data_IF_509534863582
#
_entry.id   IF_509534863582
#
_cell.length_a   1.000
_cell.length_b   1.000
_cell.length_c   1.000
_cell.angle_alpha   90.00
_cell.angle_beta   90.00
_cell.angle_gamma   90.00
#
_symmetry.space_group_name_H-M   'P 1'
#
loop_
_entity.id
_entity.type
_entity.pdbx_description
1 polymer ?
#
# COMPACT_ATOMS: atom_id res chain seq x y z
N UNK A 1 -4.56 -36.83 16.94
CA UNK A 1 -4.38 -36.49 14.92
C UNK A 1 -5.59 -35.97 14.34
N UNK A 2 -5.26 -34.18 14.61
CA UNK A 2 -6.34 -33.52 13.95
C UNK A 2 -5.33 -32.31 12.82
N UNK A 3 -5.44 -32.61 11.79
CA UNK A 3 -5.43 -32.82 10.80
C UNK A 3 -6.43 -31.43 10.57
N UNK A 4 -6.04 -30.14 11.08
CA UNK A 4 -6.78 -29.24 10.89
C UNK A 4 -6.99 -28.44 9.53
N UNK A 5 -7.29 -28.84 8.74
CA UNK A 5 -7.69 -28.56 7.12
C UNK A 5 -7.95 -26.94 7.04
N UNK A 6 -7.11 -25.89 6.94
CA UNK A 6 -6.77 -24.93 6.79
C UNK A 6 -8.13 -24.74 5.42
N UNK A 7 -9.13 -24.84 5.81
CA UNK A 7 -10.35 -24.24 4.86
C UNK A 7 -10.61 -23.46 3.67
N UNK A 8 -10.07 -23.09 2.65
CA UNK A 8 -10.13 -22.10 1.50
C UNK A 8 -11.20 -21.67 1.71
N UNK A 9 -11.66 -20.88 1.75
CA UNK A 9 -13.05 -20.14 1.48
C UNK A 9 -12.16 -18.99 0.35
N UNK A 10 -12.54 -19.92 -1.08
CA UNK A 10 -11.91 -19.09 -2.32
C UNK A 10 -13.68 -18.47 -2.55
N UNK A 11 -13.73 -17.62 -2.16
CA UNK A 11 -14.91 -16.39 -2.59
C UNK A 11 -14.13 -15.60 -3.35
N UNK A 12 -14.52 -15.75 -4.93
CA UNK A 12 -13.87 -14.81 -5.82
C UNK A 12 -12.50 -14.12 -5.50
N UNK A 13 -11.89 -14.17 -6.32
CA UNK A 13 -10.27 -13.56 -6.49
C UNK A 13 -9.55 -12.97 -5.51
N UNK A 14 -9.87 -13.39 -4.14
CA UNK A 14 -9.70 -12.52 -3.00
C UNK A 14 -8.10 -13.21 -2.53
N UNK A 15 -7.27 -13.18 -2.20
CA UNK A 15 -5.85 -14.30 -1.63
C UNK A 15 -6.63 -13.18 0.01
N UNK A 16 -6.94 -14.51 0.81
CA UNK A 16 -6.88 -14.17 2.00
C UNK A 16 -6.17 -15.35 3.16
N UNK A 17 -5.26 -14.72 4.05
CA UNK A 17 -4.32 -15.64 5.35
C UNK A 17 -4.52 -15.37 6.57
N UNK A 18 -4.91 -16.00 7.65
CA UNK A 18 -5.02 -15.52 9.08
C UNK A 18 -3.44 -15.57 9.08
N UNK A 19 -2.66 -14.63 9.86
CA UNK A 19 -1.57 -14.55 9.83
C UNK A 19 -1.62 -14.10 11.72
N UNK A 20 -0.23 -15.24 12.49
CA UNK A 20 -0.60 -15.18 14.05
C UNK A 20 -0.39 -13.72 14.30
N UNK A 21 -0.97 -13.39 15.39
CA UNK A 21 -0.69 -12.38 16.37
C UNK A 21 0.71 -11.54 16.84
N UNK A 22 0.99 -10.71 16.22
CA UNK A 22 2.86 -10.45 16.66
C UNK A 22 3.03 -10.57 18.43
N UNK A 23 1.71 -9.90 19.35
CA UNK A 23 2.06 -9.91 19.97
C UNK A 23 1.53 -11.30 20.83
N UNK A 24 0.78 -12.09 20.39
CA UNK A 24 0.53 -13.67 21.55
C UNK A 24 1.21 -14.24 21.59
N UNK A 25 1.76 -14.58 22.86
CA UNK A 25 2.15 -14.67 23.72
C UNK A 25 2.57 -16.22 23.59
N UNK A 26 0.94 -16.83 23.28
CA UNK A 26 0.64 -18.19 23.61
C UNK A 26 1.11 -19.20 22.96
N UNK A 27 1.13 -18.53 21.35
CA UNK A 27 2.32 -19.04 19.87
C UNK A 27 3.65 -19.45 20.03
N UNK A 28 3.92 -20.60 19.96
CA UNK A 28 5.69 -21.13 20.01
C UNK A 28 6.08 -20.15 18.89
N UNK A 29 7.26 -19.46 19.35
CA UNK A 29 8.43 -19.33 18.00
C UNK A 29 8.48 -20.03 16.58
N UNK A 30 8.79 -21.03 17.01
CA UNK A 30 8.65 -22.35 15.93
C UNK A 30 7.67 -22.22 15.29
N UNK A 31 5.89 -21.83 15.83
CA UNK A 31 5.23 -22.19 15.51
C UNK A 31 4.19 -20.97 14.54
N UNK A 32 4.64 -19.89 14.99
CA UNK A 32 4.38 -18.11 14.46
C UNK A 32 5.64 -18.57 13.19
N UNK A 33 6.87 -18.82 12.73
CA UNK A 33 7.40 -19.21 11.83
C UNK A 33 7.02 -19.85 11.27
N UNK A 34 6.59 -21.37 11.44
CA UNK A 34 6.16 -21.98 10.41
C UNK A 34 4.73 -21.60 9.46
N UNK A 35 4.14 -20.42 10.49
CA UNK A 35 2.69 -19.85 9.77
C UNK A 35 3.39 -19.29 8.75
N UNK A 36 3.70 -18.21 9.10
CA UNK A 36 4.66 -16.91 8.29
C UNK A 36 4.92 -17.88 7.00
N UNK A 37 6.03 -18.58 7.45
CA UNK A 37 7.05 -18.92 6.10
C UNK A 37 5.44 -20.16 5.68
N UNK A 38 4.64 -20.83 5.78
CA UNK A 38 3.90 -21.16 4.62
C UNK A 38 2.86 -20.18 4.25
N UNK A 39 2.39 -19.10 4.45
CA UNK A 39 1.73 -18.38 4.12
C UNK A 39 2.85 -17.30 3.24
N UNK A 40 3.95 -17.23 3.22
CA UNK A 40 5.00 -16.87 2.61
C UNK A 40 5.48 -17.48 0.96
N UNK A 41 5.45 -18.71 1.47
CA UNK A 41 5.64 -19.79 -0.20
C UNK A 41 4.61 -19.49 -1.32
N UNK A 42 3.04 -19.21 -0.40
CA UNK A 42 1.57 -19.21 -1.07
C UNK A 42 1.99 -17.99 -1.92
N UNK A 43 3.04 -16.58 -1.41
CA UNK A 43 2.42 -15.59 -2.20
C UNK A 43 3.76 -15.28 -3.25
N UNK A 44 4.29 -16.25 -3.53
CA UNK A 44 5.44 -16.30 -4.70
C UNK A 44 5.20 -16.41 -6.03
N UNK A 45 3.59 -15.53 -6.60
CA UNK A 45 3.31 -15.15 -7.55
C UNK A 45 3.59 -13.57 -7.80
N UNK A 46 3.90 -13.67 -8.75
CA UNK A 46 4.10 -11.68 -9.62
C UNK A 46 3.23 -11.48 -9.80
N UNK A 47 1.79 -10.80 -9.04
CA UNK A 47 1.21 -9.98 -8.50
C UNK A 47 1.31 -8.74 -7.79
N UNK A 48 0.54 -8.22 -8.01
CA UNK A 48 0.17 -6.75 -6.58
C UNK A 48 -0.30 -7.28 -5.73
N UNK A 49 -1.41 -8.01 -5.20
CA UNK A 49 -1.81 -8.96 -4.29
C UNK A 49 -0.88 -9.60 -3.41
N UNK A 50 -0.14 -10.07 -3.74
CA UNK A 50 0.76 -11.31 -3.29
C UNK A 50 2.17 -10.24 -2.71
N UNK A 51 2.02 -9.65 -3.57
CA UNK A 51 2.97 -8.15 -2.96
C UNK A 51 2.40 -7.85 -1.58
N UNK A 52 1.46 -7.47 -1.36
CA UNK A 52 0.63 -6.52 -0.10
C UNK A 52 0.87 -7.60 0.52
N UNK A 53 0.33 -8.54 0.29
CA UNK A 53 0.17 -10.23 1.37
C UNK A 53 2.06 -9.93 1.75
N UNK A 54 2.92 -10.29 0.61
CA UNK A 54 4.38 -10.22 1.58
C UNK A 54 4.80 -8.97 2.36
N UNK A 55 4.04 -7.70 2.37
CA UNK A 55 4.37 -6.85 3.11
C UNK A 55 3.35 -6.87 4.46
N UNK A 56 2.72 -7.79 4.48
CA UNK A 56 1.41 -8.04 5.69
C UNK A 56 2.10 -8.65 6.61
N UNK A 57 3.05 -10.07 5.84
CA UNK A 57 3.62 -11.06 6.28
C UNK A 57 4.84 -10.11 7.33
N UNK A 58 6.00 -9.35 6.41
CA UNK A 58 6.72 -8.68 6.58
C UNK A 58 6.46 -7.85 7.94
N UNK A 59 5.23 -7.14 8.08
CA UNK A 59 4.79 -6.51 8.95
C UNK A 59 5.08 -6.67 10.59
N UNK A 60 4.39 -8.04 10.48
CA UNK A 60 4.27 -9.29 11.16
C UNK A 60 5.04 -9.76 11.51
N UNK A 61 6.23 -10.11 11.26
CA UNK A 61 7.58 -10.58 11.63
C UNK A 61 8.08 -9.66 12.34
N UNK A 62 8.17 -8.55 11.97
CA UNK A 62 8.78 -7.34 12.42
C UNK A 62 8.30 -7.09 13.41
N UNK A 63 7.22 -6.72 13.59
CA UNK A 63 6.28 -6.71 14.76
C UNK A 63 6.35 -7.47 16.19
N UNK A 64 6.66 -8.91 15.50
CA UNK A 64 6.99 -9.62 16.46
C UNK A 64 8.53 -9.55 17.70
N UNK A 65 9.16 -9.50 16.61
CA UNK A 65 10.65 -9.40 16.68
C UNK A 65 10.74 -7.93 18.09
N UNK A 66 10.04 -7.05 17.74
CA UNK A 66 9.43 -5.96 18.64
C UNK A 66 8.87 -6.29 19.77
N UNK A 67 8.35 -7.09 19.82
CA UNK A 67 7.53 -7.00 21.10
C UNK A 67 8.09 -8.27 21.91
N UNK A 68 9.26 -9.30 21.37
CA UNK A 68 9.79 -9.75 22.19
C UNK A 68 11.39 -9.47 22.86
N UNK A 69 11.44 -8.04 22.24
CA UNK A 69 12.38 -7.30 23.22
C UNK A 69 14.00 -7.26 22.62
N UNK A 70 13.95 -8.12 21.34
CA UNK A 70 14.92 -7.79 20.26
C UNK A 70 14.58 -6.76 19.90
N UNK A 71 15.27 -5.46 20.78
CA UNK A 71 15.97 -4.31 20.35
C UNK A 71 16.51 -3.53 19.20
N UNK A 72 17.56 -4.65 18.72
CA UNK A 72 18.37 -4.69 17.86
C UNK A 72 17.82 -4.97 16.44
N UNK A 73 16.30 -5.77 16.53
CA UNK A 73 15.92 -6.03 14.97
C UNK A 73 17.00 -6.82 14.34
N UNK A 74 17.87 -8.02 15.04
CA UNK A 74 18.43 -8.75 14.61
C UNK A 74 17.63 -10.11 14.16
N UNK A 75 16.46 -10.59 14.90
CA UNK A 75 15.62 -12.05 14.21
C UNK A 75 15.11 -11.30 13.24
N UNK A 76 14.40 -10.12 12.73
CA UNK A 76 14.05 -9.63 11.79
C UNK A 76 14.91 -9.54 10.45
N UNK A 77 16.45 -8.61 10.81
CA UNK A 77 17.14 -9.10 9.94
C UNK A 77 17.65 -10.02 9.01
N UNK A 78 17.92 -11.70 9.97
CA UNK A 78 18.33 -12.49 9.84
C UNK A 78 17.21 -13.44 8.99
N UNK A 79 15.89 -12.68 9.22
CA UNK A 79 14.44 -13.40 8.57
C UNK A 79 14.82 -13.20 6.89
N UNK A 80 15.20 -12.21 6.77
CA UNK A 80 15.25 -11.29 5.45
C UNK A 80 16.37 -11.86 5.31
N UNK A 81 17.64 -11.81 5.40
CA UNK A 81 18.83 -12.62 4.68
C UNK A 81 18.36 -13.73 4.14
N UNK A 82 17.30 -14.90 5.17
CA UNK A 82 17.98 -16.46 5.00
C UNK A 82 16.77 -16.40 3.65
N UNK A 83 15.75 -15.21 3.14
CA UNK A 83 14.83 -15.15 2.00
C UNK A 83 15.65 -14.42 0.81
N UNK A 84 16.97 -13.71 0.95
CA UNK A 84 17.58 -12.55 -0.07
C UNK A 84 16.91 -11.37 -0.21
N UNK A 85 16.26 -10.79 0.94
CA UNK A 85 15.24 -9.61 1.47
C UNK A 85 16.32 -8.52 1.39
N UNK A 86 16.25 -7.57 0.60
CA UNK A 86 16.97 -6.51 1.04
C UNK A 86 16.22 -5.39 2.32
N UNK A 87 16.65 -4.46 3.32
CA UNK A 87 15.93 -4.06 4.17
C UNK A 87 15.32 -3.20 3.45
N UNK A 88 15.72 -2.41 2.90
CA UNK A 88 14.54 -1.32 1.61
C UNK A 88 13.55 -1.51 0.97
N UNK A 89 13.10 -3.30 0.57
CA UNK A 89 12.84 -4.10 -0.19
C UNK A 89 11.84 -4.35 0.87
N UNK A 90 12.12 -4.48 1.97
CA UNK A 90 11.29 -4.89 2.97
C UNK A 90 9.91 -3.89 3.15
N UNK A 91 10.70 -2.87 3.53
CA UNK A 91 10.44 -1.89 3.99
C UNK A 91 9.27 -1.42 2.83
N UNK A 92 9.43 -1.21 1.47
CA UNK A 92 8.98 -0.72 0.83
C UNK A 92 7.57 -1.68 0.20
N UNK A 93 7.73 -3.31 0.29
CA UNK A 93 6.36 -4.07 0.81
C UNK A 93 5.58 -3.60 1.82
N UNK A 94 5.98 -3.24 2.85
CA UNK A 94 5.27 -3.16 4.40
C UNK A 94 4.63 -1.75 3.92
N UNK A 95 5.54 -0.78 3.41
CA UNK A 95 4.73 0.51 2.94
C UNK A 95 3.46 0.19 1.91
N UNK A 96 3.39 -0.63 0.79
CA UNK A 96 2.18 -0.95 -0.33
C UNK A 96 1.39 -1.97 1.02
N UNK A 97 2.30 -2.43 1.71
CA UNK A 97 0.69 -2.99 2.74
C UNK A 97 -0.13 -2.38 3.71
N UNK A 98 0.67 -1.04 4.12
CA UNK A 98 -0.04 0.05 4.77
C UNK A 98 -0.89 0.87 3.83
N UNK A 99 -0.69 0.97 2.54
CA UNK A 99 -1.55 1.83 1.71
C UNK A 99 -2.65 1.46 1.14
N UNK A 100 -2.55 -0.71 1.17
CA UNK A 100 -3.65 -1.43 0.83
C UNK A 100 -5.12 -1.34 2.01
N UNK A 101 -3.97 -1.87 3.34
CA UNK A 101 -4.91 -1.72 4.57
C UNK A 101 -5.77 -0.04 4.47
N UNK A 102 -4.98 0.75 4.02
CA UNK A 102 -6.04 2.12 4.49
C UNK A 102 -6.97 2.44 2.98
N UNK A 103 -6.44 1.72 2.02
CA UNK A 103 -7.36 1.98 0.39
C UNK A 103 -8.61 0.93 0.71
N UNK A 104 -8.28 -0.25 1.26
CA UNK A 104 -9.52 -1.42 1.26
C UNK A 104 -10.38 -1.63 2.84
N UNK A 105 -10.12 -0.87 3.69
CA UNK A 105 -10.50 -0.97 4.51
C UNK A 105 -11.32 0.04 4.68
N UNK A 106 -11.32 0.82 4.06
CA UNK A 106 -11.79 2.07 4.38
C UNK A 106 -12.92 2.03 3.43
N UNK A 107 -13.08 0.74 2.18
CA UNK A 107 -14.07 1.39 1.27
C UNK A 107 -13.75 1.95 -0.12
N UNK A 108 -12.56 2.60 -0.10
CA UNK A 108 -11.81 3.37 -1.28
C UNK A 108 -11.67 2.73 -2.61
N UNK A 109 -11.56 1.08 -2.48
CA UNK A 109 -10.95 0.48 -3.43
C UNK A 109 -11.63 -1.12 -3.15
N UNK A 110 -11.85 -1.77 -3.96
CA UNK A 110 -12.34 -3.08 -4.09
C UNK A 110 -11.08 -4.01 -4.41
N UNK A 111 -11.04 -5.12 -4.11
CA UNK A 111 -10.06 -5.82 -3.85
C UNK A 111 -10.16 -6.58 -5.07
N UNK A 112 -10.52 -6.45 -5.64
CA UNK A 112 -10.85 -6.66 -7.19
C UNK A 112 -9.83 -6.10 -8.41
N UNK A 113 -10.08 -4.79 -7.97
CA UNK A 113 -9.52 -3.78 -8.54
C UNK A 113 -8.03 -3.48 -8.71
N UNK A 114 -7.16 -4.34 -7.18
CA UNK A 114 -5.84 -4.12 -7.01
C UNK A 114 -5.07 -4.41 -7.99
N UNK A 115 -5.20 -5.46 -8.81
CA UNK A 115 -4.84 -5.70 -9.50
C UNK A 115 -4.85 -4.80 -10.93
N UNK A 116 -5.47 -3.34 -10.90
CA UNK A 116 -5.23 -2.81 -11.96
C UNK A 116 -4.27 -1.78 -11.82
N UNK A 117 -3.40 -1.67 -11.19
CA UNK A 117 -2.00 -0.58 -10.66
C UNK A 117 -1.37 -1.50 -10.41
N UNK A 118 -0.15 -0.31 -10.98
CA UNK A 118 1.58 -0.61 -10.51
C UNK A 118 1.63 -0.36 -9.40
N UNK A 119 2.84 -0.72 -8.42
CA UNK A 119 2.91 -1.10 -7.46
C UNK A 119 3.04 0.79 -6.27
N UNK A 120 3.90 1.38 -8.07
CA UNK A 120 4.01 2.74 -7.42
C UNK A 120 2.80 3.56 -7.65
N UNK A 121 1.77 3.49 -8.79
CA UNK A 121 1.06 4.22 -8.35
C UNK A 121 -0.06 3.64 -7.21
N UNK A 122 -0.27 1.99 -6.77
CA UNK A 122 -0.71 2.05 -5.53
C UNK A 122 -0.57 2.90 -4.41
N UNK A 123 0.76 2.95 -4.02
CA UNK A 123 1.08 3.68 -3.02
C UNK A 123 1.09 5.27 -3.30
N UNK A 124 1.20 5.74 -4.31
CA UNK A 124 1.01 6.88 -5.25
C UNK A 124 -0.77 7.35 -4.45
N UNK A 125 -1.31 6.75 -4.69
CA UNK A 125 -3.15 6.79 -4.38
C UNK A 125 -3.27 6.84 -3.50
N UNK A 126 -2.88 6.06 -2.32
CA UNK A 126 -3.04 6.51 -0.84
C UNK A 126 -2.41 7.24 -0.31
N UNK A 127 -1.11 7.64 -0.55
CA UNK A 127 -1.15 9.17 -0.26
C UNK A 127 -1.72 10.56 -0.95
N UNK A 128 -2.64 10.50 -2.23
CA UNK A 128 -3.28 11.52 -2.33
C UNK A 128 -4.69 11.87 -1.77
N UNK A 129 -5.01 13.25 -1.98
CA UNK A 129 -6.18 13.28 -1.55
C UNK A 129 -7.81 12.17 -1.61
N UNK A 130 -8.41 12.33 -0.70
CA UNK A 130 -9.50 11.47 -0.72
C UNK A 130 -10.35 11.35 -2.34
N UNK A 131 -10.96 12.57 -2.82
CA UNK A 131 -10.85 13.17 -4.06
C UNK A 131 -10.25 12.41 -5.30
N UNK A 132 -9.09 12.82 -4.70
CA UNK A 132 -7.99 11.92 -6.09
C UNK A 132 -8.22 10.03 -5.85
N UNK A 133 -8.21 9.87 -4.29
CA UNK A 133 -8.59 8.24 -4.49
C UNK A 133 -9.63 7.94 -5.09
N UNK A 134 -10.89 8.18 -4.63
CA UNK A 134 -11.77 8.24 -5.41
C UNK A 134 -12.00 8.24 -6.99
N UNK A 135 -11.54 9.15 -7.53
CA UNK A 135 -11.51 9.15 -9.21
C UNK A 135 -10.23 8.02 -9.58
N UNK A 136 -9.19 7.84 -8.97
CA UNK A 136 -8.70 6.48 -9.67
C UNK A 136 -9.01 5.27 -9.09
N UNK A 137 -9.50 5.01 -8.11
CA UNK A 137 -10.78 4.00 -7.94
C UNK A 137 -11.92 4.05 -9.16
N UNK A 138 -12.62 4.89 -8.99
CA UNK A 138 -13.90 4.60 -10.13
C UNK A 138 -12.60 4.38 -11.40
N UNK A 139 -11.84 4.99 -11.66
CA UNK A 139 -11.40 4.33 -12.85
C UNK A 139 -10.18 2.50 -12.87
N UNK A 140 -9.82 2.74 -11.92
CA UNK A 140 -9.52 1.09 -11.68
C UNK A 140 -10.71 0.13 -11.89
N UNK A 141 -12.13 0.35 -11.27
CA UNK A 141 -13.15 -0.33 -11.10
C UNK A 141 -13.83 -0.56 -12.62
N UNK A 142 -13.43 0.56 -13.52
CA UNK A 142 -13.84 0.54 -14.78
C UNK A 142 -12.96 -0.60 -16.15
N UNK A 143 -11.66 -1.09 -14.99
CA UNK A 143 -11.03 -1.65 -15.50
C UNK A 143 -9.43 -0.85 -16.29
N UNK A 144 -9.79 0.66 -15.58
CA UNK A 144 -8.49 0.85 -16.56
C UNK A 144 -6.98 0.57 -15.84
N UNK A 145 -6.12 0.72 -16.74
CA UNK A 145 -4.66 0.58 -15.61
C UNK A 145 -3.82 1.61 -15.03
N UNK A 146 -3.88 1.83 -14.09
CA UNK A 146 -3.39 2.97 -13.20
C UNK A 146 -1.92 2.83 -13.10
N UNK A 147 -1.51 3.93 -13.56
CA UNK A 147 0.26 4.41 -13.56
C UNK A 147 0.44 5.19 -12.73
N UNK A 148 1.41 5.57 -12.56
CA UNK A 148 1.82 6.55 -11.34
C UNK A 148 1.89 7.79 -12.02
N UNK A 149 1.75 8.12 -12.77
CA UNK A 149 2.01 9.00 -14.03
C UNK A 149 0.16 10.08 -13.77
N UNK A 150 -0.57 8.91 -14.24
CA UNK A 150 -1.87 9.35 -13.79
C UNK A 150 -2.53 9.85 -12.38
N UNK A 151 -2.11 8.73 -11.82
CA UNK A 151 -1.94 9.44 -10.08
C UNK A 151 -1.08 11.03 -10.23
N UNK A 152 -0.08 11.10 -10.31
CA UNK A 152 -0.18 12.41 -10.50
C UNK A 152 -0.25 13.39 -10.97
N UNK A 153 -1.03 13.20 -11.91
CA UNK A 153 -1.31 14.13 -12.94
C UNK A 153 -2.40 14.62 -12.22
N UNK A 154 -3.70 13.68 -11.98
CA UNK A 154 -4.92 14.38 -11.22
C UNK A 154 -4.50 14.47 -9.81
N UNK A 155 -3.14 14.19 -9.45
CA UNK A 155 -2.80 14.69 -7.88
C UNK A 155 -2.73 16.46 -8.44
N UNK A 156 -1.74 16.47 -9.13
CA UNK A 156 -1.72 18.34 -9.71
C UNK A 156 -2.48 18.58 -10.23
N UNK A 157 -3.54 17.55 -10.75
CA UNK A 157 -4.75 19.39 -11.53
C UNK A 157 -5.89 18.93 -10.24
N UNK A 158 -6.17 18.56 -9.31
CA UNK A 158 -6.44 18.69 -8.08
C UNK A 158 -6.19 19.65 -7.04
N UNK A 159 -4.99 19.76 -6.70
CA UNK A 159 -4.34 20.59 -6.03
C UNK A 159 -4.07 22.35 -6.40
N UNK A 160 -4.15 21.93 -7.66
CA UNK A 160 -3.93 23.54 -8.47
C UNK A 160 -5.76 23.80 -8.79
N UNK A 161 -6.54 23.66 -8.70
CA UNK A 161 -7.52 23.68 -8.80
C UNK A 161 -8.76 23.89 -7.68
N UNK A 162 -8.44 23.13 -6.63
CA UNK A 162 -8.84 23.50 -4.82
C UNK A 162 -8.00 24.39 -4.33
N UNK A 163 -6.84 24.60 -4.25
CA UNK A 163 -5.76 25.78 -3.47
C UNK A 163 -6.87 26.57 -3.04
N UNK A 164 -7.15 27.14 -1.87
CA UNK A 164 -7.46 28.29 -1.48
C UNK A 164 -6.24 29.07 -1.38
N UNK A 165 -4.51 28.99 -1.37
CA UNK A 165 -3.56 29.52 -1.32
C UNK A 165 -3.51 30.62 -2.79
N UNK A 166 -4.45 30.30 -4.03
CA UNK A 166 -4.18 30.62 -5.57
C UNK A 166 -5.52 31.43 -5.59
N UNK A 167 -4.86 32.40 -6.29
CA UNK A 167 -5.74 33.63 -6.60
C UNK A 167 -6.98 33.27 -7.88
N UNK A 168 -8.16 33.65 -7.83
CA UNK A 168 -8.94 32.63 -8.60
C UNK A 168 -8.65 33.33 -10.32
N UNK A 169 -7.89 34.27 -10.60
CA UNK A 169 -7.39 34.48 -12.10
C UNK A 169 -6.25 33.30 -12.02
N UNK A 170 -5.44 32.57 -11.40
CA UNK A 170 -4.47 31.57 -11.79
C UNK A 170 -5.36 30.47 -11.97
N UNK A 171 -6.35 29.98 -11.31
CA UNK A 171 -7.38 28.78 -11.51
C UNK A 171 -8.21 28.72 -12.05
N UNK A 172 -8.69 29.71 -13.28
CA UNK A 172 -9.35 29.45 -14.13
C UNK A 172 -8.01 29.83 -15.41
N UNK A 173 -6.80 30.26 -15.18
CA UNK A 173 -6.39 30.04 -16.74
C UNK A 173 -5.27 28.56 -16.08
N UNK A 174 -5.69 28.01 -15.45
CA UNK A 174 -5.28 26.34 -15.09
C UNK A 174 -6.59 25.94 -15.76
N UNK A 175 -7.58 26.11 -15.44
CA UNK A 175 -8.97 25.47 -16.49
C UNK A 175 -8.63 25.68 -17.16
N UNK A 176 -8.41 26.52 -18.08
CA UNK A 176 -8.84 26.61 -19.61
C UNK A 176 -7.50 26.23 -20.74
N UNK A 177 -6.26 26.28 -19.23
CA UNK A 177 -5.02 25.17 -20.27
C UNK A 177 -4.08 26.40 -20.24
N UNK A 178 -4.61 27.48 -20.20
CA UNK A 178 -3.50 28.63 -20.45
C UNK A 178 -1.90 28.53 -19.73
N UNK A 179 -2.60 28.35 -18.44
CA UNK A 179 -1.21 27.70 -17.27
C UNK A 179 -1.35 26.24 -17.26
N UNK A 180 -0.02 25.30 -17.55
CA UNK A 180 -0.15 24.42 -17.33
C UNK A 180 0.17 24.19 -15.63
N UNK A 181 -1.06 22.99 -15.15
CA UNK A 181 -0.71 22.35 -14.20
C UNK A 181 0.25 21.79 -13.48
N UNK A 182 1.28 21.50 -14.11
CA UNK A 182 2.65 21.18 -13.52
C UNK A 182 2.98 22.40 -13.50
N UNK A 183 3.39 23.14 -13.68
CA UNK A 183 4.09 24.47 -12.92
C UNK A 183 2.92 25.25 -11.48
N UNK A 184 1.61 24.60 -11.60
CA UNK A 184 1.26 25.36 -10.73
C UNK A 184 0.97 24.55 -9.15
N UNK A 185 1.21 23.25 -9.36
CA UNK A 185 1.13 22.18 -8.14
C UNK A 185 2.16 22.59 -7.30
N UNK A 186 3.68 22.54 -7.83
CA UNK A 186 4.80 22.84 -6.93
C UNK A 186 4.95 24.58 -6.34
N UNK A 187 4.08 25.23 -7.22
CA UNK A 187 3.87 26.61 -6.31
C UNK A 187 3.17 26.47 -5.14
N UNK A 188 2.04 25.92 -5.16
CA UNK A 188 0.85 25.64 -4.23
C UNK A 188 1.92 24.72 -2.67
N UNK A 189 2.17 23.36 -3.06
CA UNK A 189 2.98 23.19 -2.72
C UNK A 189 4.36 24.06 -1.56
N UNK A 190 4.84 24.99 -2.35
CA UNK A 190 5.63 25.92 -1.79
C UNK A 190 5.03 27.23 -0.95
N UNK A 191 3.67 27.59 -1.10
CA UNK A 191 2.62 28.42 -0.46
C UNK A 191 2.39 27.72 0.57
N UNK A 192 2.08 26.10 1.13
CA UNK A 192 1.71 25.58 2.21
C UNK A 192 2.54 25.74 3.30
N UNK A 193 4.33 25.58 2.45
CA UNK A 193 5.25 25.70 3.54
C UNK A 193 5.18 26.56 4.35
N UNK A 194 4.75 28.64 4.10
CA UNK A 194 4.83 29.42 4.73
C UNK A 194 3.87 29.43 5.35
N UNK A 195 4.25 30.11 6.84
CA UNK A 195 4.11 30.47 7.97
C UNK A 195 2.60 31.55 8.10
#
# INVERSE_FOLDING_TARGET
MAETELSKIAVSGELQFQLPDPEDDTVSASEFHQRVGQAWQICDRFDLQTDIWRGRILKTVRDREKAQGDGRGSGFLNWLSEREISKSQAYQLIELADSADLLLQEGMLEPEDVNCFSKKAFVETAQSPPEVQQLISDAAHQGDRITRREVRQLSDEWMAMSSELLPEEVKEKTADNTIPTKYVAPLVRELEKLP
#
